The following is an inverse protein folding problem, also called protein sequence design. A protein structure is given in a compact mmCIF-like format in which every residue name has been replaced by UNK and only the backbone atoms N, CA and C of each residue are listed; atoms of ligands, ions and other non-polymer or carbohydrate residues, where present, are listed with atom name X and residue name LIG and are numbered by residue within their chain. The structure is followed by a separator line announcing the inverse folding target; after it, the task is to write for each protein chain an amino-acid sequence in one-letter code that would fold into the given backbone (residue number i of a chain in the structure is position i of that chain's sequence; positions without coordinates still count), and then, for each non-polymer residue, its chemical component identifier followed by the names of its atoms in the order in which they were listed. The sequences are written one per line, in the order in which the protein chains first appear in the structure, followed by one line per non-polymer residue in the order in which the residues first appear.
data_IF_620965570133
#
_entry.id   IF_620965570133
#
_cell.length_a   1.000
_cell.length_b   1.000
_cell.length_c   1.000
_cell.angle_alpha   90.00
_cell.angle_beta   90.00
_cell.angle_gamma   90.00
#
_symmetry.space_group_name_H-M   'P 1'
#
loop_
_entity.id
_entity.type
_entity.pdbx_description
1 polymer ?
#
# COMPACT_ATOMS: atom_id res chain seq x y z
N UNK A 1 8.75 10.32 49.08
CA UNK A 1 9.85 10.93 49.89
C UNK A 1 10.80 9.56 48.83
N UNK A 2 12.08 10.19 48.21
CA UNK A 2 13.04 9.60 48.16
C UNK A 2 13.26 7.77 47.61
N UNK A 3 14.48 7.32 46.27
CA UNK A 3 15.27 8.05 46.07
C UNK A 3 15.61 7.07 44.48
N UNK A 4 16.36 8.08 43.63
CA UNK A 4 16.76 7.32 42.59
C UNK A 4 18.06 6.29 43.11
N UNK A 5 18.61 5.82 42.05
CA UNK A 5 19.62 4.95 41.77
C UNK A 5 19.81 4.19 40.36
N UNK A 6 20.89 5.18 39.69
CA UNK A 6 21.72 5.34 38.29
C UNK A 6 21.97 3.74 38.71
N UNK A 7 21.69 2.95 36.95
CA UNK A 7 22.90 1.84 36.99
C UNK A 7 23.72 2.15 35.31
N UNK A 8 24.83 2.09 34.90
CA UNK A 8 25.63 2.95 33.38
C UNK A 8 25.36 1.78 32.37
N UNK A 9 25.02 2.66 31.46
CA UNK A 9 25.12 2.30 30.25
C UNK A 9 26.60 0.59 29.83
N UNK A 10 26.61 0.18 29.21
CA UNK A 10 27.48 -1.09 28.88
C UNK A 10 27.37 -1.40 27.37
N UNK A 11 28.20 -0.39 26.92
CA UNK A 11 28.67 -1.03 24.96
C UNK A 11 28.97 -2.06 24.88
N UNK A 12 28.40 -3.11 24.31
CA UNK A 12 29.11 -4.35 23.55
C UNK A 12 28.63 -3.96 22.21
N UNK A 13 30.07 -4.02 22.00
CA UNK A 13 30.53 -3.54 20.42
C UNK A 13 30.26 -4.62 20.00
N UNK A 14 29.95 -5.05 18.45
CA UNK A 14 29.36 -6.35 17.66
C UNK A 14 30.81 -6.18 17.04
N UNK A 15 31.79 -7.34 17.55
CA UNK A 15 32.59 -8.24 16.81
C UNK A 15 32.91 -8.14 14.97
N UNK A 16 32.32 -7.75 14.17
CA UNK A 16 33.07 -7.30 13.04
C UNK A 16 33.59 -6.07 11.84
N UNK A 17 33.97 -5.03 13.18
CA UNK A 17 34.73 -3.99 12.48
C UNK A 17 36.11 -4.04 12.31
N UNK A 18 36.89 -4.97 12.88
CA UNK A 18 38.16 -4.95 13.04
C UNK A 18 38.96 -6.06 12.48
N UNK A 19 39.36 -5.72 11.64
CA UNK A 19 40.57 -6.50 11.03
C UNK A 19 40.95 -5.56 9.66
N UNK A 20 41.47 -5.19 9.70
CA UNK A 20 42.95 -4.20 8.50
C UNK A 20 42.93 -3.22 8.33
N UNK A 21 43.34 -2.44 9.38
CA UNK A 21 44.97 -1.25 9.18
C UNK A 21 45.70 -1.32 10.47
N UNK A 22 46.83 -1.63 9.93
CA UNK A 22 48.36 -2.05 10.02
C UNK A 22 48.84 -2.92 9.22
N UNK A 23 49.79 -2.87 8.66
CA UNK A 23 50.92 -1.89 8.77
C UNK A 23 51.62 -1.92 6.91
N UNK A 24 52.31 -1.18 6.69
CA UNK A 24 53.65 -0.96 6.00
C UNK A 24 53.59 0.42 5.42
N UNK A 25 54.53 1.17 6.06
CA UNK A 25 55.57 2.43 5.92
C UNK A 25 56.49 2.04 4.59
N UNK A 26 56.24 2.54 3.59
CA UNK A 26 56.97 2.75 2.38
C UNK A 26 57.50 4.20 2.47
N UNK A 27 58.58 4.43 2.25
CA UNK A 27 58.53 6.34 1.73
C UNK A 27 58.50 6.34 0.20
N UNK A 28 58.20 7.33 -0.48
CA UNK A 28 58.64 7.65 -1.59
C UNK A 28 58.03 8.69 -2.46
N UNK A 29 58.63 10.16 -2.69
CA UNK A 29 58.63 11.15 -3.33
C UNK A 29 57.31 11.66 -4.03
N UNK A 30 57.02 13.05 -3.60
CA UNK A 30 55.83 14.13 -4.16
C UNK A 30 55.76 13.36 -5.94
N UNK A 31 54.15 13.48 -6.09
CA UNK A 31 54.06 13.94 -7.74
C UNK A 31 52.43 13.79 -7.50
N UNK A 32 52.38 15.04 -8.13
CA UNK A 32 50.69 15.63 -8.34
C UNK A 32 50.20 14.44 -8.93
N UNK A 33 48.75 14.47 -8.64
CA UNK A 33 47.89 13.42 -9.54
C UNK A 33 46.66 13.93 -9.95
N UNK A 34 46.20 14.60 -10.86
CA UNK A 34 45.22 15.20 -11.48
C UNK A 34 43.98 13.92 -11.63
N UNK A 35 42.91 13.90 -10.36
CA UNK A 35 41.77 12.92 -10.72
C UNK A 35 40.69 13.75 -10.56
N UNK A 36 40.43 14.41 -11.75
CA UNK A 36 39.01 14.59 -12.40
C UNK A 36 39.04 13.78 -13.56
N UNK A 37 38.09 12.75 -12.81
CA UNK A 37 37.50 11.52 -13.72
C UNK A 37 36.77 12.20 -14.54
N UNK A 38 36.82 12.18 -16.02
CA UNK A 38 36.04 13.10 -17.05
C UNK A 38 34.35 12.59 -17.25
N UNK A 39 33.56 13.37 -16.87
CA UNK A 39 32.29 13.37 -16.93
C UNK A 39 32.05 12.25 -18.47
N UNK A 40 31.43 10.78 -18.15
CA UNK A 40 31.61 10.23 -19.57
C UNK A 40 30.38 10.70 -20.34
N UNK A 41 30.49 11.05 -21.47
CA UNK A 41 29.43 11.60 -22.31
C UNK A 41 29.46 10.40 -23.55
N UNK A 42 28.26 10.53 -24.31
CA UNK A 42 27.53 9.85 -25.56
C UNK A 42 27.04 10.91 -26.15
N UNK A 43 27.73 11.41 -27.49
CA UNK A 43 27.14 12.37 -28.16
C UNK A 43 27.31 13.50 -27.91
N UNK A 44 28.33 13.96 -26.69
CA UNK A 44 28.80 15.43 -26.32
C UNK A 44 27.74 15.33 -24.82
N UNK A 45 26.74 14.74 -24.58
CA UNK A 45 26.28 14.70 -23.46
C UNK A 45 26.72 13.97 -22.36
N UNK A 46 26.47 14.59 -21.24
CA UNK A 46 26.77 14.02 -19.72
C UNK A 46 25.62 12.86 -19.48
N UNK A 47 26.10 11.45 -18.96
CA UNK A 47 25.32 10.36 -18.89
C UNK A 47 24.38 11.16 -18.10
N UNK A 48 24.20 11.70 -17.20
CA UNK A 48 23.27 11.96 -15.82
C UNK A 48 22.01 12.41 -17.05
N UNK A 49 22.44 12.92 -18.01
CA UNK A 49 20.96 13.43 -18.83
C UNK A 49 20.03 12.45 -19.35
N UNK A 50 20.71 11.31 -19.95
CA UNK A 50 19.75 10.36 -20.54
C UNK A 50 19.01 9.70 -19.37
N UNK A 51 17.80 9.40 -19.78
CA UNK A 51 16.57 8.77 -18.90
C UNK A 51 17.61 7.39 -18.20
N UNK A 52 17.52 6.67 -17.11
CA UNK A 52 17.75 5.66 -16.42
C UNK A 52 16.52 4.40 -16.78
N UNK A 53 16.98 3.21 -17.03
CA UNK A 53 16.23 2.42 -16.99
C UNK A 53 14.55 2.14 -16.22
N UNK A 54 14.87 2.52 -15.32
CA UNK A 54 13.65 3.05 -14.29
C UNK A 54 12.56 4.47 -14.59
N UNK A 55 13.56 5.52 -15.46
CA UNK A 55 12.82 6.63 -16.16
C UNK A 55 12.29 6.07 -17.12
N UNK A 56 12.46 5.33 -17.85
CA UNK A 56 11.52 4.74 -19.25
C UNK A 56 10.46 3.88 -18.96
N UNK A 57 11.09 3.02 -17.67
CA UNK A 57 9.52 1.92 -17.27
C UNK A 57 8.20 2.90 -16.59
N UNK A 58 8.94 4.08 -15.90
CA UNK A 58 7.94 4.82 -14.98
C UNK A 58 6.85 5.55 -16.20
N UNK A 59 7.62 6.26 -17.37
CA UNK A 59 7.19 6.68 -18.23
C UNK A 59 6.26 5.75 -19.03
N UNK A 60 6.58 4.81 -19.60
CA UNK A 60 5.83 3.23 -19.93
C UNK A 60 4.52 3.33 -19.12
N UNK A 61 4.61 2.94 -17.44
CA UNK A 61 3.27 2.83 -16.81
C UNK A 61 2.46 3.90 -16.85
N UNK A 62 3.11 5.10 -16.56
CA UNK A 62 2.05 6.57 -16.71
C UNK A 62 1.72 6.79 -18.04
N UNK A 63 2.25 6.95 -19.43
CA UNK A 63 1.32 6.09 -20.61
C UNK A 63 0.59 5.06 -20.63
N UNK A 64 0.91 4.42 -20.56
CA UNK A 64 -0.34 2.93 -20.52
C UNK A 64 -1.23 3.48 -19.58
N UNK A 65 -0.87 3.33 -18.21
CA UNK A 65 -2.36 3.48 -17.48
C UNK A 65 -3.43 5.02 -17.89
N UNK A 66 -2.92 5.79 -18.59
CA UNK A 66 -3.40 6.95 -18.90
C UNK A 66 -4.24 6.22 -20.22
N UNK A 67 -4.01 5.43 -20.73
CA UNK A 67 -4.85 4.68 -22.14
C UNK A 67 -6.05 4.03 -21.18
N UNK A 68 -5.73 3.01 -20.48
CA UNK A 68 -6.18 1.62 -19.81
C UNK A 68 -7.64 2.28 -19.28
N UNK A 69 -7.63 3.34 -18.91
CA UNK A 69 -9.06 3.80 -17.59
C UNK A 69 -9.88 4.30 -18.73
N UNK A 70 -9.77 4.72 -20.37
CA UNK A 70 -10.95 4.83 -21.65
C UNK A 70 -12.18 3.55 -21.44
N UNK A 71 -12.77 3.47 -20.71
CA UNK A 71 -14.34 2.42 -20.70
C UNK A 71 -14.78 2.90 -22.06
N UNK A 72 -14.08 2.23 -23.57
CA UNK A 72 -14.90 2.03 -24.82
C UNK A 72 -16.00 1.81 -24.85
N UNK A 73 -16.82 0.61 -23.91
CA UNK A 73 -18.02 0.57 -23.96
C UNK A 73 -18.96 0.98 -23.14
N UNK A 74 -18.32 2.44 -22.34
CA UNK A 74 -19.57 2.88 -21.53
C UNK A 74 -20.43 3.57 -22.39
N UNK A 75 -21.80 3.42 -21.74
CA UNK A 75 -22.88 4.39 -22.27
C UNK A 75 -22.73 5.77 -22.78
N UNK A 76 -23.59 6.22 -23.04
CA UNK A 76 -23.53 8.14 -23.27
C UNK A 76 -23.87 8.35 -21.48
N UNK A 77 -24.86 7.94 -20.66
CA UNK A 77 -25.05 8.40 -19.53
C UNK A 77 -24.13 7.99 -18.40
N UNK A 78 -23.52 6.95 -18.44
CA UNK A 78 -22.32 6.18 -17.58
C UNK A 78 -20.62 7.30 -17.93
N UNK A 79 -20.68 7.69 -19.35
CA UNK A 79 -20.02 9.06 -19.46
C UNK A 79 -20.48 10.21 -19.16
N UNK A 80 -21.16 10.82 -18.88
CA UNK A 80 -22.14 11.86 -18.73
C UNK A 80 -21.65 11.98 -16.75
N UNK A 81 -21.90 10.96 -16.22
CA UNK A 81 -21.45 10.78 -14.86
C UNK A 81 -20.31 10.97 -14.47
N UNK A 82 -19.43 10.16 -15.40
CA UNK A 82 -17.97 9.97 -14.96
C UNK A 82 -17.29 11.21 -15.01
N UNK A 83 -17.74 11.82 -16.22
CA UNK A 83 -17.29 13.36 -16.46
C UNK A 83 -17.73 14.50 -15.08
N UNK A 84 -19.17 14.43 -14.65
CA UNK A 84 -19.70 15.28 -14.07
C UNK A 84 -18.52 14.61 -12.37
N UNK A 85 -18.65 13.63 -12.09
CA UNK A 85 -18.07 12.99 -10.67
C UNK A 85 -16.35 13.74 -10.86
N UNK A 86 -15.67 13.17 -12.27
CA UNK A 86 -14.59 14.19 -12.55
C UNK A 86 -14.18 15.62 -11.67
N UNK A 87 -15.16 16.36 -12.50
CA UNK A 87 -15.52 17.79 -11.81
C UNK A 87 -15.65 18.25 -10.53
N UNK A 88 -16.33 17.02 -9.94
CA UNK A 88 -16.49 17.15 -8.56
C UNK A 88 -16.54 15.92 -7.59
N UNK A 89 -14.95 15.61 -6.99
CA UNK A 89 -14.80 14.65 -6.00
C UNK A 89 -15.48 15.34 -4.97
N UNK A 90 -15.79 14.07 -4.51
CA UNK A 90 -16.42 13.90 -2.75
C UNK A 90 -15.38 14.35 -2.03
N UNK A 91 -15.42 15.28 -1.24
CA UNK A 91 -15.07 15.65 -0.14
C UNK A 91 -14.49 14.35 0.90
N UNK A 92 -12.92 14.01 1.42
CA UNK A 92 -13.17 12.91 1.92
C UNK A 92 -13.33 12.84 3.38
N UNK A 93 -14.66 12.16 4.09
CA UNK A 93 -14.98 12.10 4.80
C UNK A 93 -15.46 10.80 5.56
N UNK A 94 -14.37 10.40 6.59
CA UNK A 94 -14.28 9.23 7.54
C UNK A 94 -14.88 9.84 8.67
N UNK A 95 -16.80 9.47 9.05
CA UNK A 95 -17.36 9.83 10.21
C UNK A 95 -16.19 9.14 11.07
N UNK A 96 -16.16 8.24 11.18
CA UNK A 96 -15.22 7.79 12.28
C UNK A 96 -14.01 7.96 12.53
N UNK A 97 -13.15 8.77 11.48
CA UNK A 97 -11.74 8.66 11.29
C UNK A 97 -11.06 7.62 10.93
N UNK A 98 -10.08 7.20 12.28
CA UNK A 98 -9.22 5.76 12.03
C UNK A 98 -9.94 5.09 13.68
N UNK A 99 -11.07 5.48 13.89
CA UNK A 99 -11.71 4.63 15.12
C UNK A 99 -10.85 5.36 16.41
N UNK A 100 -11.02 4.43 17.59
CA UNK A 100 -11.85 3.40 17.89
C UNK A 100 -13.39 3.83 17.91
N UNK A 101 -14.56 3.03 17.06
CA UNK A 101 -15.97 3.30 17.17
C UNK A 101 -16.13 2.45 18.65
N UNK A 102 -17.40 3.07 19.09
CA UNK A 102 -18.33 2.55 20.47
C UNK A 102 -18.19 0.85 19.89
N UNK A 103 -17.79 -0.06 20.60
CA UNK A 103 -18.19 -1.32 20.41
C UNK A 103 -19.64 -1.85 20.27
N UNK A 104 -20.13 -2.38 18.69
CA UNK A 104 -21.49 -2.78 18.85
C UNK A 104 -21.54 -4.53 18.07
N UNK A 105 -22.57 -4.63 17.79
CA UNK A 105 -22.73 -5.88 17.12
C UNK A 105 -23.51 -5.85 16.03
N UNK A 106 -23.15 -4.73 14.91
CA UNK A 106 -23.25 -4.79 13.62
C UNK A 106 -22.29 -5.46 12.68
N UNK A 107 -22.73 -5.30 11.33
CA UNK A 107 -21.83 -6.17 10.35
C UNK A 107 -20.62 -4.98 9.77
N UNK A 108 -19.77 -5.29 9.99
CA UNK A 108 -18.63 -4.06 9.09
C UNK A 108 -18.09 -4.91 7.67
N UNK A 109 -18.19 -4.11 6.71
CA UNK A 109 -17.61 -5.07 5.63
C UNK A 109 -15.99 -3.96 5.38
N UNK A 110 -14.61 -4.51 5.39
CA UNK A 110 -13.60 -4.47 5.49
C UNK A 110 -13.10 -4.47 3.80
N UNK A 111 -12.69 -3.42 3.07
CA UNK A 111 -11.69 -3.66 2.27
C UNK A 111 -10.65 -2.82 2.22
N UNK A 112 -9.32 -3.99 1.05
CA UNK A 112 -8.07 -3.42 1.24
C UNK A 112 -8.51 -2.44 0.01
N UNK A 113 -7.09 -1.85 -0.25
CA UNK A 113 -7.25 -1.00 -1.07
C UNK A 113 -6.62 -0.87 -2.50
N UNK A 114 -5.06 -1.10 -2.18
CA UNK A 114 -4.25 -1.37 -3.41
C UNK A 114 -4.23 -2.60 -3.94
N UNK A 115 -4.53 -2.37 -5.26
CA UNK A 115 -5.13 -3.53 -6.24
C UNK A 115 -6.09 -4.14 -5.71
N UNK A 116 -7.34 -3.53 -5.45
CA UNK A 116 -8.48 -4.28 -4.74
C UNK A 116 -9.54 -3.21 -5.00
N UNK A 117 -9.57 -1.77 -4.40
CA UNK A 117 -10.32 -0.94 -4.83
C UNK A 117 -10.04 0.11 -6.09
N UNK A 118 -9.10 -0.57 -6.65
CA UNK A 118 -8.15 -0.10 -8.44
C UNK A 118 -7.28 -1.91 -8.72
N UNK A 119 -7.24 -1.55 -9.76
CA UNK A 119 -6.75 -2.63 -10.54
C UNK A 119 -5.54 -2.69 -10.87
N UNK A 120 -4.79 -3.55 -10.48
CA UNK A 120 -3.53 -4.27 -10.62
C UNK A 120 -3.02 -3.68 -12.36
N UNK A 121 -3.56 -3.81 -12.92
CA UNK A 121 -3.52 -3.85 -14.40
C UNK A 121 -3.43 -2.23 -14.08
N UNK A 122 -3.78 -1.19 -13.18
CA UNK A 122 -2.75 0.27 -13.80
C UNK A 122 -1.70 0.30 -13.40
N UNK A 123 -0.82 -0.50 -12.50
CA UNK A 123 0.57 -0.94 -12.11
C UNK A 123 1.29 0.02 -11.60
N UNK A 124 0.27 0.72 -10.32
CA UNK A 124 0.92 1.47 -9.50
C UNK A 124 1.60 0.89 -8.91
N UNK A 125 1.58 -1.12 -8.35
CA UNK A 125 2.31 -1.40 -7.20
C UNK A 125 3.67 -1.70 -8.15
N UNK A 126 3.74 -1.42 -9.56
CA UNK A 126 5.09 -1.29 -10.04
C UNK A 126 5.80 -0.20 -10.31
N UNK A 127 5.40 1.52 -9.91
CA UNK A 127 5.41 2.53 -10.23
C UNK A 127 6.21 2.48 -8.58
N UNK A 128 5.27 2.12 -7.43
CA UNK A 128 6.52 1.64 -6.16
C UNK A 128 7.16 1.21 -6.13
N UNK A 129 7.52 -0.05 -6.91
CA UNK A 129 8.56 -0.77 -6.68
C UNK A 129 10.36 0.39 -7.41
N UNK A 130 9.55 1.21 -8.23
CA UNK A 130 10.80 2.02 -9.34
C UNK A 130 11.22 3.06 -7.31
N UNK A 131 10.34 3.43 -7.21
CA UNK A 131 10.34 5.04 -6.36
C UNK A 131 11.29 3.72 -4.80
N UNK A 132 10.76 2.97 -4.25
CA UNK A 132 11.62 2.16 -3.61
C UNK A 132 12.93 1.97 -3.77
N UNK A 133 13.15 1.81 -5.25
CA UNK A 133 15.01 1.39 -6.11
C UNK A 133 15.47 2.51 -5.91
N UNK A 134 14.26 3.29 -6.63
CA UNK A 134 15.28 5.30 -6.26
C UNK A 134 15.18 5.42 -4.85
N UNK A 135 14.72 5.34 -3.58
CA UNK A 135 15.29 5.38 -2.40
C UNK A 135 16.59 4.55 -2.09
N UNK A 136 16.64 3.11 -2.21
CA UNK A 136 18.02 2.58 -1.75
C UNK A 136 19.07 2.84 -2.60
N UNK A 137 19.34 2.90 -3.62
CA UNK A 137 20.02 3.73 -4.30
C UNK A 137 20.68 4.99 -3.72
N UNK A 138 19.43 6.19 -3.49
CA UNK A 138 20.05 6.93 -2.91
C UNK A 138 20.92 7.18 -1.70
N UNK A 139 20.11 6.74 -0.69
CA UNK A 139 20.08 6.62 0.69
C UNK A 139 21.09 5.28 1.59
N UNK A 140 21.20 4.27 0.93
CA UNK A 140 21.89 3.33 1.10
C UNK A 140 23.38 2.62 0.02
N UNK A 141 23.07 3.81 -1.11
CA UNK A 141 24.06 3.80 -1.82
C UNK A 141 24.69 2.22 -2.74
N UNK A 142 23.03 1.39 -2.49
CA UNK A 142 23.12 0.36 -3.33
C UNK A 142 23.20 0.13 -4.85
N UNK A 143 23.60 -0.68 -5.59
CA UNK A 143 23.83 -0.72 -7.10
C UNK A 143 22.20 -1.58 -7.36
N UNK A 144 22.04 -1.35 -8.50
CA UNK A 144 20.23 -2.28 -8.19
C UNK A 144 20.14 -3.18 -8.17
N UNK A 145 21.34 -4.14 -8.40
CA UNK A 145 21.50 -6.15 -8.21
C UNK A 145 21.01 -6.07 -6.94
N UNK A 146 21.52 -5.51 -5.90
CA UNK A 146 21.96 -5.19 -4.49
C UNK A 146 20.55 -4.61 -3.97
N UNK A 147 19.37 -3.78 -4.45
CA UNK A 147 19.01 -2.47 -4.44
C UNK A 147 17.60 -3.44 -4.27
N UNK A 148 17.52 -4.22 -5.75
CA UNK A 148 15.92 -5.45 -5.65
C UNK A 148 16.21 -6.33 -5.07
N UNK A 149 17.46 -7.11 -4.48
CA UNK A 149 17.83 -8.56 -3.37
C UNK A 149 17.55 -8.05 -2.46
N UNK A 150 17.92 -6.88 -1.62
CA UNK A 150 17.55 -6.23 -0.55
C UNK A 150 15.60 -5.96 -0.36
N UNK A 151 15.00 -5.11 -1.31
CA UNK A 151 13.60 -4.78 -1.40
C UNK A 151 13.00 -6.25 -1.52
N UNK A 152 13.60 -7.48 -2.33
CA UNK A 152 12.97 -8.60 -2.01
C UNK A 152 12.69 -9.84 -0.87
N UNK A 153 13.99 -9.37 -0.39
CA UNK A 153 14.67 -9.88 1.28
C UNK A 153 13.69 -9.42 2.09
N UNK A 154 13.38 -7.96 2.55
CA UNK A 154 12.44 -7.34 3.46
C UNK A 154 11.03 -7.64 2.88
N UNK A 155 10.53 -7.55 2.09
CA UNK A 155 9.06 -7.62 1.21
C UNK A 155 9.08 -9.69 2.25
N UNK A 156 9.82 -10.10 1.34
CA UNK A 156 9.19 -11.82 2.16
C UNK A 156 9.45 -11.72 3.56
N UNK A 157 10.82 -11.51 4.07
CA UNK A 157 10.61 -11.39 5.67
C UNK A 157 9.64 -10.71 6.28
N UNK A 158 9.50 -9.73 6.19
CA UNK A 158 8.53 -8.59 6.96
C UNK A 158 7.31 -8.08 6.63
N UNK A 159 7.20 -8.23 5.08
CA UNK A 159 5.58 -8.35 4.97
C UNK A 159 5.58 -7.07 3.91
N UNK A 160 6.32 -6.16 4.53
CA UNK A 160 6.58 -4.92 3.93
C UNK A 160 8.32 -4.10 4.30
N UNK A 161 8.54 -3.68 2.81
CA UNK A 161 10.03 -3.56 2.76
C UNK A 161 10.47 -2.57 3.68
N UNK A 162 9.61 -1.55 4.18
CA UNK A 162 10.05 -0.50 5.14
C UNK A 162 10.60 -1.06 6.28
N UNK A 163 9.51 -2.03 6.80
CA UNK A 163 9.66 -2.38 8.28
C UNK A 163 11.52 -2.99 8.09
N UNK A 164 12.00 -3.70 7.22
CA UNK A 164 13.10 -4.07 7.06
C UNK A 164 13.96 -2.96 7.20
N UNK A 165 13.80 -1.83 6.70
CA UNK A 165 14.44 -0.27 6.59
C UNK A 165 14.72 0.25 7.32
N UNK A 166 13.83 0.35 8.45
CA UNK A 166 13.62 0.45 9.95
C UNK A 166 14.23 0.10 10.89
N UNK A 167 13.77 -1.17 11.19
CA UNK A 167 14.91 -1.99 11.59
C UNK A 167 15.97 -1.97 11.60
N UNK A 168 16.69 -2.48 10.69
CA UNK A 168 18.15 -2.71 10.07
C UNK A 168 18.79 -1.65 9.27
N UNK A 169 18.62 -0.43 9.41
CA UNK A 169 18.72 0.60 8.47
C UNK A 169 18.63 2.03 9.08
N UNK A 170 18.12 1.75 10.12
CA UNK A 170 17.36 3.19 11.00
C UNK A 170 17.26 4.27 10.37
N UNK A 171 16.12 3.53 8.90
CA UNK A 171 15.88 4.77 8.04
C UNK A 171 14.17 5.37 8.82
N UNK A 172 13.80 6.57 9.18
CA UNK A 172 12.81 7.26 9.27
C UNK A 172 11.77 7.08 8.34
N UNK A 173 11.05 6.18 9.30
CA UNK A 173 9.98 5.37 7.93
C UNK A 173 8.97 6.09 7.45
N UNK A 174 8.41 7.51 7.81
CA UNK A 174 8.19 8.93 7.72
C UNK A 174 8.72 9.57 6.50
N UNK A 175 10.05 9.92 6.37
CA UNK A 175 10.54 10.06 5.51
C UNK A 175 10.96 9.39 4.30
N UNK A 176 11.30 8.26 4.26
CA UNK A 176 10.61 6.73 3.17
C UNK A 176 8.93 7.60 2.41
N UNK A 177 8.00 7.52 3.61
CA UNK A 177 6.50 7.29 3.05
C UNK A 177 6.52 8.90 1.95
N UNK A 178 7.32 9.62 2.41
CA UNK A 178 7.26 11.02 1.79
C UNK A 178 7.95 11.21 0.21
N UNK A 179 8.64 10.19 0.08
CA UNK A 179 9.81 9.77 -0.91
C UNK A 179 9.30 8.50 -1.71
N UNK A 180 8.79 8.01 -1.21
CA UNK A 180 8.26 6.30 -2.12
C UNK A 180 6.30 6.94 -2.24
N UNK A 181 5.56 6.21 -1.39
CA UNK A 181 4.38 6.77 -1.85
C UNK A 181 3.72 8.22 -2.29
N UNK A 182 4.21 8.91 -1.07
CA UNK A 182 3.27 10.02 -1.04
C UNK A 182 4.12 11.12 -2.41
N UNK A 183 4.91 10.67 -2.82
CA UNK A 183 5.74 10.59 -4.57
C UNK A 183 5.07 10.66 -5.09
N UNK A 184 3.85 9.16 -5.60
CA UNK A 184 3.33 8.66 -6.99
C UNK A 184 2.52 9.63 -7.12
N UNK A 185 2.60 9.77 -8.80
CA UNK A 185 1.48 10.74 -9.46
C UNK A 185 0.77 10.01 -9.54
N UNK A 186 -0.05 9.41 -8.48
CA UNK A 186 -1.62 8.81 -8.58
C UNK A 186 -2.38 9.54 -9.51
N UNK A 187 -2.55 10.64 -9.24
CA UNK A 187 -3.18 12.25 -10.07
C UNK A 187 -3.38 11.85 -12.06
N UNK A 188 -2.31 11.10 -12.06
CA UNK A 188 -2.02 10.47 -13.50
C UNK A 188 -2.77 9.27 -13.87
N UNK A 189 -2.62 8.48 -12.86
CA UNK A 189 -3.08 6.82 -12.97
C UNK A 189 -4.74 6.93 -12.65
N UNK A 190 -4.61 7.07 -11.39
CA UNK A 190 -6.45 7.23 -11.21
C UNK A 190 -7.25 7.81 -11.10
N UNK A 191 -8.44 7.56 -12.09
CA UNK A 191 -9.64 8.49 -12.49
C UNK A 191 -10.84 7.82 -11.35
N UNK A 192 -11.58 8.44 -11.34
CA UNK A 192 -13.30 8.17 -10.86
C UNK A 192 -13.54 7.12 -11.43
N UNK A 193 -14.30 6.08 -10.40
CA UNK A 193 -14.70 5.06 -10.77
C UNK A 193 -16.30 5.09 -10.11
N UNK A 194 -16.72 5.68 -11.57
CA UNK A 194 -18.85 5.63 -11.18
C UNK A 194 -19.56 3.96 -10.79
N UNK A 195 -19.45 3.26 -11.49
CA UNK A 195 -19.30 1.91 -11.34
C UNK A 195 -19.02 1.83 -9.82
N UNK A 196 -17.77 1.65 -8.98
CA UNK A 196 -17.29 1.28 -8.01
C UNK A 196 -18.51 2.13 -7.33
N UNK A 197 -18.27 3.29 -6.94
CA UNK A 197 -19.33 4.35 -6.27
C UNK A 197 -20.45 3.78 -6.37
N UNK A 198 -21.56 3.87 -7.33
CA UNK A 198 -22.70 3.07 -7.37
C UNK A 198 -22.72 2.32 -6.69
N UNK A 199 -22.03 0.88 -6.66
CA UNK A 199 -21.59 -0.35 -6.20
C UNK A 199 -21.79 -0.12 -4.87
N UNK A 200 -20.90 1.14 -4.11
CA UNK A 200 -20.73 1.15 -2.57
C UNK A 200 -22.19 1.71 -2.13
N UNK A 201 -22.50 2.71 -2.96
CA UNK A 201 -23.43 2.97 -2.55
C UNK A 201 -24.75 2.26 -2.31
N UNK A 202 -24.87 1.93 -2.99
CA UNK A 202 -25.46 0.31 -3.01
C UNK A 202 -26.13 -0.27 -1.88
N UNK A 203 -24.86 -0.45 -1.86
CA UNK A 203 -24.01 -1.86 -0.53
C UNK A 203 -24.86 -0.91 0.87
N UNK A 204 -24.61 0.48 1.02
CA UNK A 204 -24.68 1.54 2.04
C UNK A 204 -26.00 1.61 2.32
N UNK A 205 -26.81 1.77 1.28
CA UNK A 205 -28.14 1.68 0.89
C UNK A 205 -28.92 0.50 1.68
N UNK A 206 -28.00 -0.47 1.92
CA UNK A 206 -29.28 -1.83 1.72
C UNK A 206 -29.76 -1.94 3.24
N UNK A 207 -28.92 -1.40 4.01
CA UNK A 207 -29.71 -0.74 5.27
C UNK A 207 -28.93 -2.67 5.72
N UNK A 208 -28.06 -3.42 5.76
CA UNK A 208 -27.71 -4.69 6.01
C UNK A 208 -26.52 -4.90 6.16
N UNK A 209 -25.77 -3.74 6.11
CA UNK A 209 -24.21 -3.35 6.09
C UNK A 209 -24.08 -2.18 7.13
N UNK A 210 -24.01 -2.05 8.61
CA UNK A 210 -23.47 -1.11 9.28
C UNK A 210 -22.37 -0.14 9.20
N UNK A 211 -21.38 -0.30 8.55
CA UNK A 211 -20.28 0.38 8.17
C UNK A 211 -19.74 -0.63 7.05
N UNK A 212 -18.95 0.53 6.35
CA UNK A 212 -17.63 0.39 5.46
C UNK A 212 -16.44 0.54 5.57
N UNK A 213 -15.48 -0.13 5.85
CA UNK A 213 -14.39 0.33 6.65
C UNK A 213 -13.14 -0.11 5.71
N UNK A 214 -12.10 0.90 5.72
CA UNK A 214 -10.66 0.55 5.15
C UNK A 214 -9.68 -0.14 5.63
N UNK A 215 -8.97 -1.00 5.13
CA UNK A 215 -8.15 -1.92 5.65
C UNK A 215 -6.83 -2.40 4.96
N UNK A 216 -5.42 -1.07 4.92
CA UNK A 216 -4.53 -0.90 4.24
C UNK A 216 -3.63 -1.31 4.85
N UNK A 217 -2.32 -1.74 4.61
CA UNK A 217 -0.88 -1.80 4.94
C UNK A 217 -0.12 -0.71 4.20
N UNK A 218 -0.50 0.25 3.62
CA UNK A 218 0.00 1.50 3.32
C UNK A 218 -0.19 2.17 4.72
N UNK A 219 0.31 4.08 4.63
CA UNK A 219 -0.12 4.73 5.21
C UNK A 219 -0.83 5.62 4.96
N UNK A 220 -1.84 6.43 6.32
CA UNK A 220 -3.27 6.90 5.89
C UNK A 220 -2.95 7.83 4.82
N UNK A 221 -2.16 8.45 4.50
CA UNK A 221 -1.38 9.41 3.66
C UNK A 221 -2.24 8.96 1.96
N UNK A 222 -1.79 8.19 1.60
CA UNK A 222 -1.73 7.25 0.38
C UNK A 222 -3.29 6.79 0.32
N UNK A 223 -4.05 6.11 1.44
CA UNK A 223 -4.72 5.52 1.17
C UNK A 223 -6.22 6.88 1.13
N UNK A 224 -6.11 7.79 2.00
CA UNK A 224 -7.01 8.88 1.50
C UNK A 224 -6.83 9.57 0.06
N UNK A 225 -5.36 9.66 -0.20
CA UNK A 225 -5.49 10.01 -1.77
C UNK A 225 -6.12 9.11 -2.57
N UNK A 226 -6.10 7.95 -2.59
CA UNK A 226 -6.72 6.54 -3.57
C UNK A 226 -8.39 7.08 -3.69
N UNK A 227 -8.72 6.81 -2.33
CA UNK A 227 -9.83 6.96 -2.52
C UNK A 227 -10.84 8.54 -2.92
N UNK A 228 -9.84 9.53 -2.61
CA UNK A 228 -10.47 10.74 -2.89
C UNK A 228 -10.39 10.77 -4.44
N UNK A 229 -9.37 9.93 -4.81
CA UNK A 229 -8.83 9.95 -6.66
C UNK A 229 -9.55 9.41 -7.31
N UNK A 230 -10.61 7.82 -7.03
CA UNK A 230 -11.59 7.02 -6.85
C UNK A 230 -12.72 7.79 -7.36
N UNK A 231 -13.04 8.60 -6.20
CA UNK A 231 -14.57 9.75 -5.91
C UNK A 231 -14.98 8.88 -5.29
N UNK A 232 -14.58 7.97 -3.85
CA UNK A 232 -15.35 6.78 -3.19
C UNK A 232 -15.04 7.98 -1.62
N UNK A 233 -14.47 8.65 -1.26
CA UNK A 233 -13.87 9.53 0.18
C UNK A 233 -15.10 9.49 0.57
N UNK A 234 -16.00 9.77 0.58
CA UNK A 234 -17.46 9.65 1.42
C UNK A 234 -18.05 8.54 2.00
N UNK A 235 -17.81 7.50 1.02
CA UNK A 235 -18.64 6.12 1.48
C UNK A 235 -18.42 5.31 2.40
N UNK A 236 -16.87 5.40 2.77
CA UNK A 236 -16.71 4.57 4.38
C UNK A 236 -16.36 5.26 5.29
N UNK A 237 -16.97 4.87 6.87
CA UNK A 237 -17.16 4.77 8.07
C UNK A 237 -15.82 5.04 8.42
N UNK A 238 -14.84 4.86 8.07
CA UNK A 238 -13.57 4.84 8.71
C UNK A 238 -12.27 4.22 8.50
N UNK A 239 -11.13 4.05 8.66
CA UNK A 239 -10.30 3.61 7.60
C UNK A 239 -8.77 2.64 9.27
N UNK A 240 -8.56 1.47 9.04
CA UNK A 240 -7.25 1.08 9.73
C UNK A 240 -6.34 0.98 8.48
N UNK A 241 -4.87 1.87 8.99
CA UNK A 241 -4.03 1.75 8.16
C UNK A 241 -2.83 1.45 9.39
N UNK A 242 -1.36 0.95 8.42
CA UNK A 242 -0.14 0.61 8.73
C UNK A 242 0.31 1.81 9.59
N UNK A 243 0.36 1.90 10.55
CA UNK A 243 0.96 3.39 11.44
C UNK A 243 2.56 3.25 11.54
N UNK A 244 3.26 3.65 10.25
CA UNK A 244 4.80 3.94 10.14
C UNK A 244 6.09 4.71 11.09
N UNK A 245 5.21 5.39 11.99
CA UNK A 245 5.44 5.74 13.29
C UNK A 245 6.36 4.88 14.53
N UNK A 246 5.32 3.24 14.15
CA UNK A 246 5.41 2.08 15.31
C UNK A 246 6.42 1.44 15.29
N UNK A 247 7.04 0.97 15.83
CA UNK A 247 8.03 -0.08 16.02
C UNK A 247 8.40 -1.38 17.05
N UNK A 248 8.04 -2.07 16.69
CA UNK A 248 7.70 -2.71 15.09
C UNK A 248 6.27 -2.46 14.79
N UNK A 249 6.03 -2.37 13.27
CA UNK A 249 4.96 -2.12 12.25
C UNK A 249 3.92 -3.18 12.48
N UNK A 250 2.60 -2.74 12.67
CA UNK A 250 1.86 -3.73 12.71
C UNK A 250 0.95 -3.65 11.30
N UNK A 251 1.11 -4.83 10.73
CA UNK A 251 0.49 -4.52 8.99
C UNK A 251 -0.25 -5.88 8.70
N UNK A 252 -1.20 -6.22 8.10
CA UNK A 252 -1.13 -7.69 7.38
C UNK A 252 -0.23 -8.51 6.83
N UNK A 253 -0.21 -9.77 7.44
CA UNK A 253 -0.78 -10.68 7.62
C UNK A 253 -0.91 -10.69 9.07
N UNK A 254 -0.10 -9.79 9.93
CA UNK A 254 -0.26 -9.95 11.30
C UNK A 254 -1.28 -9.82 11.93
N UNK A 255 -1.34 -10.75 13.32
CA UNK A 255 -2.79 -10.60 13.93
C UNK A 255 -3.01 -9.55 14.84
N UNK A 256 -2.07 -8.58 15.48
CA UNK A 256 -2.42 -7.27 15.68
C UNK A 256 -3.14 -6.19 14.95
N UNK A 257 -3.10 -6.54 13.59
CA UNK A 257 -3.20 -5.71 12.13
C UNK A 257 -4.85 -6.64 11.98
N UNK A 258 -5.70 -7.37 12.43
CA UNK A 258 -6.73 -7.81 12.30
C UNK A 258 -7.52 -7.48 13.61
N UNK A 259 -6.75 -7.67 15.06
CA UNK A 259 -7.26 -7.27 15.93
C UNK A 259 -7.67 -5.69 15.70
N UNK A 260 -6.61 -4.94 15.42
CA UNK A 260 -6.61 -3.47 15.53
C UNK A 260 -7.78 -3.05 14.70
N UNK A 261 -8.17 -3.63 13.41
CA UNK A 261 -9.51 -3.31 12.58
C UNK A 261 -10.42 -3.42 13.37
N UNK A 262 -10.34 -4.83 13.79
CA UNK A 262 -12.04 -4.74 14.66
C UNK A 262 -12.41 -4.19 15.50
N UNK A 263 -11.23 -3.42 16.30
CA UNK A 263 -11.24 -2.49 17.49
C UNK A 263 -11.45 -1.37 16.56
N UNK A 264 -10.87 -0.43 15.69
CA UNK A 264 -11.00 0.50 15.27
C UNK A 264 -12.43 0.57 14.67
N UNK A 265 -12.84 -0.28 14.18
CA UNK A 265 -14.62 -0.53 13.57
C UNK A 265 -15.56 -0.98 14.24
N UNK A 266 -15.30 -0.94 16.03
CA UNK A 266 -15.72 -1.41 16.87
C UNK A 266 -16.84 -2.83 16.83
N UNK A 267 -15.93 -3.72 16.19
CA UNK A 267 -16.60 -5.29 15.88
C UNK A 267 -16.44 -5.83 17.29
N UNK A 268 -17.32 -6.17 18.00
CA UNK A 268 -17.02 -7.23 19.11
C UNK A 268 -17.28 -8.62 18.66
N UNK A 269 -17.67 -9.36 17.36
CA UNK A 269 -18.13 -10.66 17.16
C UNK A 269 -16.96 -10.43 15.53
N UNK A 270 -16.50 -11.50 15.80
CA UNK A 270 -15.66 -10.88 14.14
C UNK A 270 -16.48 -11.76 12.97
N UNK A 271 -17.48 -12.79 13.39
CA UNK A 271 -18.60 -13.47 12.60
C UNK A 271 -19.05 -12.49 12.05
N UNK A 272 -19.38 -11.27 12.02
CA UNK A 272 -19.90 -9.89 11.61
C UNK A 272 -18.95 -9.35 10.63
N UNK A 273 -17.45 -9.58 10.56
CA UNK A 273 -16.87 -9.03 10.02
C UNK A 273 -16.62 -9.39 8.67
N UNK A 274 -16.67 -8.99 7.10
CA UNK A 274 -16.76 -9.17 5.79
C UNK A 274 -15.30 -8.17 5.37
N UNK A 275 -14.87 -8.78 4.62
CA UNK A 275 -13.61 -8.81 4.31
C UNK A 275 -12.78 -9.02 2.42
N UNK A 276 -12.60 -8.07 1.81
CA UNK A 276 -11.93 -8.61 0.96
C UNK A 276 -10.53 -7.57 0.57
N UNK A 277 -9.79 -8.35 -0.17
CA UNK A 277 -8.33 -8.33 0.14
C UNK A 277 -7.65 -9.18 -1.49
N UNK A 278 -6.70 -8.33 -2.43
CA UNK A 278 -5.95 -9.78 -3.17
C UNK A 278 -5.30 -10.68 -2.68
N UNK A 279 -4.64 -10.44 -1.60
CA UNK A 279 -3.68 -10.99 -0.94
C UNK A 279 -3.81 -12.34 -0.05
N UNK A 280 -3.75 -13.55 -0.71
CA UNK A 280 -3.78 -14.96 -0.20
C UNK A 280 -3.32 -15.02 1.24
N UNK A 281 -2.27 -14.17 1.60
CA UNK A 281 -1.86 -14.39 2.88
C UNK A 281 -2.23 -13.88 3.97
N UNK A 282 -3.19 -12.58 3.38
CA UNK A 282 -3.93 -11.58 3.93
C UNK A 282 -5.20 -12.42 4.24
N UNK A 283 -6.34 -13.21 3.50
CA UNK A 283 -7.39 -13.96 2.88
C UNK A 283 -7.21 -15.13 4.25
N UNK A 284 -6.06 -15.76 4.13
CA UNK A 284 -5.63 -17.00 4.63
C UNK A 284 -5.43 -16.38 6.26
N UNK A 285 -4.91 -15.26 6.69
CA UNK A 285 -5.02 -14.73 8.12
C UNK A 285 -6.57 -14.54 9.03
N UNK A 286 -7.03 -13.88 7.77
CA UNK A 286 -8.50 -13.32 8.20
C UNK A 286 -9.19 -14.71 8.53
N UNK A 287 -9.67 -15.79 7.88
CA UNK A 287 -9.82 -17.23 8.06
C UNK A 287 -9.53 -18.01 9.43
N UNK A 288 -7.86 -17.68 9.83
CA UNK A 288 -7.45 -18.13 10.58
C UNK A 288 -7.64 -17.29 11.72
N UNK A 289 -7.95 -15.94 12.28
CA UNK A 289 -8.50 -15.57 12.94
C UNK A 289 -9.83 -15.44 13.37
N UNK A 290 -10.60 -16.24 12.57
CA UNK A 290 -11.93 -15.96 12.59
C UNK A 290 -12.54 -15.09 12.32
N UNK A 291 -12.56 -14.85 11.31
CA UNK A 291 -13.58 -13.53 10.69
C UNK A 291 -14.66 -14.21 9.69
N UNK A 292 -16.20 -13.53 10.37
CA UNK A 292 -16.99 -14.63 9.78
C UNK A 292 -16.67 -14.86 7.98
N UNK A 293 -16.51 -13.84 7.29
CA UNK A 293 -16.46 -13.83 5.49
C UNK A 293 -15.63 -13.55 5.12
N UNK A 294 -14.66 -14.10 4.47
CA UNK A 294 -13.65 -13.28 3.81
C UNK A 294 -13.62 -13.65 1.82
N UNK A 295 -13.19 -12.92 1.13
CA UNK A 295 -13.44 -13.14 -0.44
C UNK A 295 -11.73 -12.63 -0.85
N UNK A 296 -11.63 -12.96 -1.40
CA UNK A 296 -10.46 -12.50 -2.38
C UNK A 296 -10.74 -11.70 -3.63
N UNK A 297 -9.75 -11.19 -4.21
CA UNK A 297 -10.00 -9.99 -5.07
C UNK A 297 -8.85 -10.75 -6.27
N UNK A 298 -9.32 -11.67 -7.40
CA UNK A 298 -8.13 -11.68 -8.01
C UNK A 298 -8.90 -10.69 -9.75
N UNK A 299 -7.80 -10.34 -9.86
CA UNK A 299 -7.87 -9.35 -11.25
C UNK A 299 -7.39 -10.72 -12.96
N UNK A 300 -8.63 -10.46 -13.79
CA UNK A 300 -8.64 -11.06 -14.91
C UNK A 300 -8.62 -12.87 -14.32
N UNK A 301 -7.62 -13.46 -15.64
CA UNK A 301 -6.92 -14.49 -15.43
C UNK A 301 -6.32 -15.37 -14.21
N UNK A 302 -5.81 -13.99 -13.44
CA UNK A 302 -5.36 -15.02 -12.04
C UNK A 302 -5.70 -15.93 -11.90
N UNK A 303 -4.62 -17.04 -11.27
CA UNK A 303 -4.77 -18.15 -10.80
C UNK A 303 -5.65 -18.44 -9.69
N UNK A 304 -6.58 -18.69 -9.54
CA UNK A 304 -7.72 -19.23 -8.54
C UNK A 304 -6.39 -20.50 -7.12
N UNK A 305 -5.88 -20.27 -6.55
CA UNK A 305 -5.50 -21.41 -5.76
C UNK A 305 -6.25 -21.05 -4.26
N UNK A 306 -7.25 -22.33 -4.85
CA UNK A 306 -8.59 -22.23 -3.67
C UNK A 306 -7.66 -22.71 -2.06
N UNK A 307 -8.77 -21.75 -1.46
CA UNK A 307 -8.14 -21.20 -0.02
C UNK A 307 -9.49 -21.49 0.42
N UNK A 308 -9.22 -22.70 1.70
CA UNK A 308 -10.61 -22.76 1.89
C UNK A 308 -11.78 -21.82 3.10
N UNK A 309 -12.63 -21.58 3.39
CA UNK A 309 -13.30 -20.92 3.18
C UNK A 309 -13.16 -19.26 2.95
N UNK A 310 -12.70 -19.09 2.08
CA UNK A 310 -12.30 -18.25 1.41
C UNK A 310 -13.27 -17.85 0.12
N UNK A 311 -14.41 -16.80 -0.51
CA UNK A 311 -14.80 -16.86 -1.87
C UNK A 311 -14.25 -15.95 -2.59
N UNK A 312 -13.67 -16.11 -4.04
CA UNK A 312 -13.19 -15.28 -4.97
C UNK A 312 -14.07 -14.54 -5.91
N UNK A 313 -13.78 -13.66 -5.89
CA UNK A 313 -14.40 -12.06 -7.21
C UNK A 313 -13.26 -11.75 -7.95
N UNK A 314 -13.89 -11.90 -8.92
CA UNK A 314 -13.05 -11.09 -10.11
C UNK A 314 -13.08 -9.71 -10.89
N UNK A 315 -14.58 -9.21 -9.99
CA UNK A 315 -15.10 -7.64 -9.81
C UNK A 315 -15.49 -7.37 -8.84
N UNK A 316 -15.18 -6.09 -8.13
CA UNK A 316 -16.38 -5.66 -6.82
C UNK A 316 -17.41 -6.30 -6.52
N UNK A 317 -17.92 -6.20 -8.01
CA UNK A 317 -19.33 -6.37 -8.15
C UNK A 317 -19.90 -7.64 -7.85
N UNK A 318 -19.02 -8.45 -7.96
CA UNK A 318 -19.37 -9.93 -7.65
C UNK A 318 -19.74 -10.01 -5.95
N UNK A 319 -19.33 -9.13 -5.11
CA UNK A 319 -19.94 -9.16 -3.99
C UNK A 319 -21.21 -9.49 -4.03
N UNK A 320 -22.25 -9.03 -4.47
CA UNK A 320 -24.04 -9.09 -4.72
C UNK A 320 -23.90 -10.42 -4.75
N UNK A 321 -23.58 -11.39 -5.90
CA UNK A 321 -23.57 -12.64 -5.86
C UNK A 321 -22.58 -13.71 -4.53
N UNK A 322 -22.10 -13.30 -4.19
CA UNK A 322 -21.35 -14.16 -3.06
C UNK A 322 -21.54 -13.98 -1.57
N UNK A 323 -22.71 -12.82 -1.83
CA UNK A 323 -22.63 -12.29 -0.05
C UNK A 323 -24.31 -11.66 -0.33
N UNK A 324 -25.10 -12.73 -0.96
CA UNK A 324 -26.41 -11.78 -1.48
C UNK A 324 -27.08 -11.09 -0.18
N UNK A 325 -26.84 -11.60 1.09
CA UNK A 325 -27.91 -11.34 2.60
C UNK A 325 -27.18 -9.91 2.97
N UNK A 326 -26.30 -9.08 2.14
CA UNK A 326 -25.54 -7.70 2.15
C UNK A 326 -26.33 -6.84 1.25
N UNK A 327 -27.24 -7.64 0.18
CA UNK A 327 -27.53 -6.29 -0.82
C UNK A 327 -29.64 -6.87 -0.41
N UNK A 328 -30.60 -5.62 -1.03
CA UNK A 328 -31.76 -5.61 -1.09
C UNK A 328 -31.75 -6.66 -2.57
N UNK A 329 -32.79 -7.80 -2.59
CA UNK A 329 -33.56 -8.01 -3.88
C UNK A 329 -33.78 -7.04 -4.49
N UNK A 330 -33.49 -7.40 -6.37
CA UNK A 330 -34.09 -6.29 -7.03
C UNK A 330 -35.79 -6.63 -7.32
N UNK A 331 -36.24 -5.42 -6.73
CA UNK A 331 -37.68 -5.61 -7.05
C UNK A 331 -38.59 -5.33 -5.82
N UNK A 332 -37.73 -5.33 -4.38
CA UNK A 332 -38.69 -4.86 -2.96
C UNK A 332 -38.25 -3.86 -2.74
N UNK A 333 -39.38 -2.87 -3.09
CA UNK A 333 -39.77 -1.37 -2.90
C UNK A 333 -40.67 -1.49 -2.06
#
# INVERSE_FOLDING_TARGET
MTQSSNRPYNDSECSVCRDKLKNDSIETTQRETPNDIPAITIDGYPLSRYPSAGDLKEAAILTRASQSQVNLAASFEQQKQQEQLARHLPVVKLPYGFGPVPPDNGKVFFFDIDNCLYKKSTKIHDLMQIYIHRFFKKHLHLNDKDAYRLHMKYYKEYGLAIEGLVREHRIDALEYNKVVDDALPLDQILKPNVELRNFLIRMKNSGKVDRLWLFTNAYKNHGLRVIRLLGIGDLFDGMTFCEYANVPMVCKPLRGAFDKALEDAGVTDPKNAYFLDDSEINVEAAVKYGWGHVARYLEGDEEDKEVEGVKVVRDVKELETVYPELFNRYGSQ
#
